data_IF_714732797127
#
_entry.id   IF_714732797127
#
_cell.length_a   1.000
_cell.length_b   1.000
_cell.length_c   1.000
_cell.angle_alpha   90.00
_cell.angle_beta   90.00
_cell.angle_gamma   90.00
#
_symmetry.space_group_name_H-M   'P 1'
#
loop_
_entity.id
_entity.type
_entity.pdbx_description
1 polymer ?
#
# COMPACT_ATOMS: atom_id res chain seq x y z
N UNK A 1 11.12 -11.06 -4.09
CA UNK A 1 10.95 -11.05 -5.17
C UNK A 1 10.04 -10.19 -5.54
N UNK A 2 10.11 -9.18 -6.44
CA UNK A 2 9.27 -8.30 -6.63
C UNK A 2 8.03 -9.15 -7.36
N UNK A 3 7.10 -9.52 -7.41
CA UNK A 3 5.89 -10.38 -7.61
C UNK A 3 6.05 -10.84 -8.89
N UNK A 4 6.04 -9.48 -9.81
CA UNK A 4 6.64 -9.87 -11.63
C UNK A 4 7.45 -10.49 -11.37
N UNK A 5 8.82 -10.52 -10.94
CA UNK A 5 9.86 -11.60 -11.15
C UNK A 5 9.31 -12.97 -10.98
N UNK A 6 8.87 -13.03 -9.59
CA UNK A 6 8.28 -14.37 -9.52
C UNK A 6 7.13 -15.27 -10.29
N UNK A 7 6.05 -14.44 -10.96
CA UNK A 7 5.45 -14.83 -11.91
C UNK A 7 5.95 -15.01 -12.71
N UNK A 8 7.48 -14.87 -13.49
CA UNK A 8 7.96 -15.82 -14.48
C UNK A 8 8.62 -16.86 -14.17
N UNK A 9 8.44 -17.17 -12.99
CA UNK A 9 9.30 -18.25 -12.36
C UNK A 9 8.21 -19.68 -12.20
N UNK A 10 7.12 -19.32 -11.01
CA UNK A 10 5.93 -20.34 -10.98
C UNK A 10 4.89 -19.58 -11.41
N UNK A 11 3.93 -20.23 -11.31
CA UNK A 11 2.39 -20.06 -11.12
C UNK A 11 1.71 -19.80 -10.06
N UNK A 12 2.38 -19.78 -9.14
CA UNK A 12 1.89 -19.82 -7.81
C UNK A 12 1.36 -18.91 -7.15
N UNK A 13 2.57 -17.63 -8.06
CA UNK A 13 2.06 -16.17 -7.81
C UNK A 13 1.17 -15.89 -8.52
N UNK A 14 0.12 -15.34 -8.99
CA UNK A 14 -0.39 -14.55 -9.98
C UNK A 14 -1.63 -13.42 -9.50
N UNK A 15 -0.64 -12.57 -9.76
CA UNK A 15 -0.73 -10.95 -9.74
C UNK A 15 -1.32 -10.47 -10.84
N UNK A 16 -2.41 -10.01 -11.05
CA UNK A 16 -2.97 -9.26 -12.51
C UNK A 16 -2.17 -7.86 -12.60
N UNK A 17 -2.64 -6.98 -13.97
CA UNK A 17 -1.92 -5.81 -14.17
C UNK A 17 -2.22 -4.84 -13.58
N UNK A 18 -4.15 -5.17 -12.92
CA UNK A 18 -4.68 -4.06 -11.82
C UNK A 18 -4.04 -4.28 -11.17
N UNK A 19 -3.28 -5.61 -10.34
CA UNK A 19 -2.88 -5.54 -8.88
C UNK A 19 -1.62 -4.51 -8.23
N UNK A 20 -0.63 -4.31 -9.54
CA UNK A 20 0.31 -3.63 -10.16
C UNK A 20 0.16 -1.93 -10.07
N UNK A 21 -1.46 -2.17 -10.52
CA UNK A 21 -1.70 -0.68 -11.06
C UNK A 21 -1.96 0.00 -9.69
N UNK A 22 -2.82 -0.89 -8.72
CA UNK A 22 -3.46 -0.55 -7.08
C UNK A 22 -2.55 -0.53 -6.37
N UNK A 23 -1.18 -1.11 -6.56
CA UNK A 23 -0.22 -1.13 -5.74
C UNK A 23 0.64 0.21 -5.78
N UNK A 24 0.88 0.51 -6.81
CA UNK A 24 1.51 1.48 -7.54
C UNK A 24 1.06 2.78 -7.05
N UNK A 25 -0.33 2.60 -7.35
CA UNK A 25 -1.34 4.01 -6.82
C UNK A 25 -1.46 4.45 -5.02
N UNK A 26 -1.60 2.94 -4.74
CA UNK A 26 -1.63 3.33 -3.05
C UNK A 26 -0.09 3.50 -2.82
N UNK A 27 1.53 2.93 -3.20
CA UNK A 27 2.23 3.53 -2.89
C UNK A 27 2.44 5.26 -3.22
N UNK A 28 2.41 5.23 -4.49
CA UNK A 28 2.38 6.81 -4.80
C UNK A 28 1.59 8.10 -4.02
N UNK A 29 0.47 8.01 -3.52
CA UNK A 29 -0.63 8.40 -2.72
C UNK A 29 -0.05 8.71 -1.60
N UNK A 30 0.37 7.55 -0.92
CA UNK A 30 0.30 7.28 0.15
C UNK A 30 1.71 8.32 0.52
N UNK A 31 2.72 8.12 -0.25
CA UNK A 31 4.20 8.91 -0.22
C UNK A 31 3.59 10.29 -0.78
N UNK A 32 2.80 10.55 -1.35
CA UNK A 32 2.44 11.81 -1.76
C UNK A 32 1.51 12.70 -0.41
N UNK A 33 0.67 11.93 0.17
CA UNK A 33 0.19 12.18 1.51
C UNK A 33 1.41 12.56 2.55
N UNK A 34 2.07 11.54 2.73
CA UNK A 34 2.90 12.00 3.96
C UNK A 34 3.88 13.08 3.42
N UNK A 35 4.56 13.28 2.76
CA UNK A 35 5.44 14.27 2.19
C UNK A 35 4.73 15.69 2.00
N UNK A 36 3.53 15.86 2.08
CA UNK A 36 2.63 17.17 2.17
C UNK A 36 2.43 17.36 4.18
N UNK A 37 1.75 16.09 4.48
CA UNK A 37 1.28 15.98 5.82
C UNK A 37 2.78 16.38 6.82
N UNK A 38 4.08 15.65 6.44
CA UNK A 38 5.28 16.28 7.07
C UNK A 38 5.43 17.71 7.48
N UNK A 39 4.75 18.11 5.79
CA UNK A 39 5.06 19.36 5.97
C UNK A 39 4.09 20.93 6.48
N UNK A 40 3.34 20.29 6.32
CA UNK A 40 1.75 20.57 6.98
C UNK A 40 1.93 21.06 8.57
N UNK A 41 1.81 19.76 8.90
CA UNK A 41 2.32 19.92 10.24
C UNK A 41 3.70 18.98 11.27
N UNK A 42 4.68 20.31 10.99
CA UNK A 42 6.00 20.07 11.40
C UNK A 42 6.26 19.62 12.62
N UNK A 43 5.41 20.17 13.55
CA UNK A 43 5.71 19.56 14.91
C UNK A 43 5.17 18.68 15.48
N UNK A 44 4.41 17.98 14.44
CA UNK A 44 3.45 16.43 14.91
C UNK A 44 3.82 15.59 13.67
N UNK A 45 4.99 15.71 13.04
CA UNK A 45 5.49 14.75 11.81
C UNK A 45 5.88 13.32 11.90
N UNK A 46 5.77 12.91 13.45
CA UNK A 46 6.25 11.58 13.31
C UNK A 46 4.64 11.38 14.01
N UNK A 47 4.17 11.89 14.43
CA UNK A 47 2.73 11.11 15.36
C UNK A 47 1.70 11.07 13.85
N UNK A 48 1.85 12.23 12.85
CA UNK A 48 1.07 12.14 11.42
C UNK A 48 1.64 10.95 10.36
N UNK A 49 2.93 10.93 10.59
CA UNK A 49 4.03 9.94 9.49
C UNK A 49 3.26 8.88 9.94
N UNK A 50 2.99 8.21 11.50
CA UNK A 50 2.58 6.64 11.80
C UNK A 50 1.55 6.69 11.75
N UNK A 51 0.38 7.75 11.59
CA UNK A 51 -1.03 7.34 11.34
C UNK A 51 -0.78 6.87 10.07
N UNK A 52 -0.51 8.06 8.55
CA UNK A 52 -0.53 7.33 7.18
C UNK A 52 0.21 5.90 7.30
N UNK A 53 1.32 5.66 7.54
CA UNK A 53 1.63 4.76 7.60
C UNK A 53 1.07 3.17 7.83
N UNK A 54 0.28 3.55 9.37
CA UNK A 54 -0.22 2.44 9.67
C UNK A 54 -1.89 2.30 8.82
N UNK A 55 -2.63 3.67 8.46
CA UNK A 55 -3.42 4.09 7.32
C UNK A 55 -3.10 3.14 6.24
N UNK A 56 -2.15 3.09 5.82
CA UNK A 56 -1.65 2.16 4.57
C UNK A 56 -1.63 0.97 4.90
N UNK A 57 -0.84 0.58 6.11
CA UNK A 57 -0.79 -1.18 5.99
C UNK A 57 -1.74 -1.66 6.36
N UNK A 58 -2.82 -0.90 6.49
CA UNK A 58 -4.31 -1.37 6.98
C UNK A 58 -5.19 -1.52 5.71
N UNK A 59 -4.73 -0.48 4.47
CA UNK A 59 -5.54 -0.49 3.33
C UNK A 59 -4.57 -1.80 2.79
N UNK A 60 -3.64 -1.88 2.66
CA UNK A 60 -2.57 -3.07 2.13
C UNK A 60 -3.11 -4.20 2.36
N UNK A 61 -3.53 -4.68 3.37
CA UNK A 61 -4.02 -5.77 4.19
C UNK A 61 -5.17 -6.05 3.95
N UNK A 62 -6.32 -5.05 3.61
CA UNK A 62 -7.33 -5.30 3.16
C UNK A 62 -7.53 -6.01 1.80
N UNK A 63 -6.72 -4.83 1.30
CA UNK A 63 -6.88 -5.34 -0.86
C UNK A 63 -5.79 -6.40 -0.36
N UNK A 64 -4.85 -6.83 0.02
CA UNK A 64 -4.11 -8.24 -0.31
C UNK A 64 -4.59 -9.74 0.23
N UNK A 65 -5.29 -9.02 1.54
CA UNK A 65 -6.05 -10.30 2.47
C UNK A 65 -7.25 -10.60 2.78
N UNK A 66 -7.95 -9.12 3.02
CA UNK A 66 -9.39 -8.89 2.85
C UNK A 66 -9.82 -9.33 4.93
N UNK A 67 -8.89 -9.49 5.09
CA UNK A 67 -8.53 -9.49 6.85
C UNK A 67 -10.09 -9.13 7.86
N UNK A 68 -10.17 -7.86 7.38
CA UNK A 68 -11.47 -7.25 8.13
C UNK A 68 -12.89 -7.08 7.39
N UNK A 69 -12.81 -6.92 6.49
CA UNK A 69 -14.15 -6.34 5.59
C UNK A 69 -14.59 -7.49 4.13
N UNK A 70 -13.55 -8.01 3.91
CA UNK A 70 -13.60 -8.70 2.82
C UNK A 70 -13.98 -8.37 1.21
N UNK A 71 -13.42 -6.88 1.00
CA UNK A 71 -13.90 -6.02 0.23
C UNK A 71 -12.78 -6.56 -1.24
N UNK A 72 -12.28 -7.56 -1.43
CA UNK A 72 -10.84 -7.89 -1.85
C UNK A 72 -10.86 -9.20 -2.59
N UNK A 73 -11.91 -10.33 -1.95
CA UNK A 73 -12.57 -11.62 -2.11
C UNK A 73 -13.44 -12.20 -2.89
#
# INVERSE_FOLDING_TARGET
MIPFIAMQFTAEVVWTLSDFVIAGFLLFGTGVILALATKKFPKHKIIVGILIVVAFVYVWAELAVGIFTNWGS
#
